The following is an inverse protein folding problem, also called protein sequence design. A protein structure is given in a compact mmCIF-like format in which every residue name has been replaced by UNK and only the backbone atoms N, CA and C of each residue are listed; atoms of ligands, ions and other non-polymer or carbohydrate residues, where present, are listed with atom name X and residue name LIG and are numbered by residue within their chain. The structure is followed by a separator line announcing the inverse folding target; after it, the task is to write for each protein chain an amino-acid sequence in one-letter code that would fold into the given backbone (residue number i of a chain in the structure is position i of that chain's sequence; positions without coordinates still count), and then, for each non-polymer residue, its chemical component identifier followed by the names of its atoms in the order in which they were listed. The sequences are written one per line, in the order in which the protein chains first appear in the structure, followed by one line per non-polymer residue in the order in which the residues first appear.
data_IF_532653025641
#
_entry.id   IF_532653025641
#
_cell.length_a   1.000
_cell.length_b   1.000
_cell.length_c   1.000
_cell.angle_alpha   90.00
_cell.angle_beta   90.00
_cell.angle_gamma   90.00
#
_symmetry.space_group_name_H-M   'P 1'
#
loop_
_entity.id
_entity.type
_entity.pdbx_description
1 polymer ?
#
# COMPACT_ATOMS: atom_id res chain seq x y z
N UNK A 1 12.74 -0.77 -7.99
CA UNK A 1 12.34 0.02 -9.41
C UNK A 1 11.66 1.27 -8.47
N UNK A 2 12.04 2.72 -8.63
CA UNK A 2 10.70 3.89 -8.59
C UNK A 2 9.44 3.28 -8.71
N UNK A 3 8.57 3.46 -7.97
CA UNK A 3 7.13 3.81 -8.51
C UNK A 3 6.72 4.59 -9.44
N UNK A 4 5.90 4.20 -10.51
CA UNK A 4 5.26 5.22 -11.09
C UNK A 4 4.34 6.08 -10.55
N UNK A 5 3.75 7.43 -11.05
CA UNK A 5 2.61 8.18 -10.98
C UNK A 5 1.98 7.21 -11.02
N UNK A 6 1.78 7.02 -12.57
CA UNK A 6 0.66 5.76 -12.58
C UNK A 6 0.02 4.67 -11.93
N UNK A 7 0.84 4.19 -11.47
CA UNK A 7 0.08 3.19 -10.37
C UNK A 7 0.15 3.60 -9.04
N UNK A 8 0.57 4.96 -8.76
CA UNK A 8 -0.04 5.65 -7.64
C UNK A 8 -1.50 5.95 -7.68
N UNK A 9 -1.70 6.88 -9.32
CA UNK A 9 -3.27 7.14 -9.59
C UNK A 9 -4.17 6.08 -9.49
N UNK A 10 -3.88 5.10 -9.78
CA UNK A 10 -4.67 3.50 -10.02
C UNK A 10 -5.00 3.20 -8.61
N UNK A 11 -3.93 3.09 -7.90
CA UNK A 11 -4.57 2.51 -6.19
C UNK A 11 -5.04 3.17 -5.79
N UNK A 12 -4.87 5.05 -5.77
CA UNK A 12 -5.92 5.87 -4.91
C UNK A 12 -7.35 6.21 -5.75
N UNK A 13 -7.67 5.63 -7.04
CA UNK A 13 -8.66 5.43 -7.40
C UNK A 13 -9.18 3.97 -7.02
N UNK A 14 -8.92 3.06 -6.85
CA UNK A 14 -9.24 2.05 -5.99
C UNK A 14 -9.57 2.31 -4.46
N UNK A 15 -8.58 3.26 -3.92
CA UNK A 15 -9.39 3.61 -2.79
C UNK A 15 -10.26 4.77 -2.55
N UNK A 16 -11.02 5.02 -3.33
CA UNK A 16 -11.71 6.32 -3.64
C UNK A 16 -12.96 6.53 -2.70
N UNK A 17 -13.28 5.17 -2.27
CA UNK A 17 -14.71 5.22 -1.59
C UNK A 17 -13.93 5.46 0.03
N UNK A 18 -12.90 5.97 0.42
CA UNK A 18 -12.55 5.86 1.63
C UNK A 18 -12.50 7.58 1.69
N UNK A 19 -12.41 8.07 3.27
CA UNK A 19 -12.17 9.45 3.25
C UNK A 19 -10.61 9.45 3.82
N UNK A 20 -10.47 10.54 3.59
CA UNK A 20 -8.87 11.30 4.17
C UNK A 20 -7.87 9.73 3.92
N UNK A 21 -7.63 9.85 2.65
CA UNK A 21 -7.14 9.05 2.00
C UNK A 21 -5.50 10.25 1.72
N UNK A 22 -4.58 10.15 1.73
CA UNK A 22 -3.51 10.86 1.49
C UNK A 22 -2.00 10.16 1.44
N UNK A 23 -0.97 10.62 0.41
CA UNK A 23 0.03 10.38 0.41
C UNK A 23 1.50 11.12 0.48
N UNK A 24 2.08 10.49 0.52
CA UNK A 24 4.00 11.21 0.91
C UNK A 24 5.09 10.41 -0.30
N UNK A 25 5.51 11.04 -1.40
CA UNK A 25 6.79 10.84 -2.38
C UNK A 25 7.70 10.85 -1.45
N UNK A 26 8.63 9.66 -1.21
CA UNK A 26 9.81 9.76 -0.72
C UNK A 26 10.67 8.74 -1.76
N UNK A 27 11.83 9.43 -2.16
CA UNK A 27 12.99 8.70 -2.73
C UNK A 27 12.45 7.75 -4.21
N UNK A 28 11.52 8.25 -4.71
CA UNK A 28 10.93 7.17 -5.87
C UNK A 28 9.86 6.50 -5.49
N UNK A 29 9.47 6.32 -4.01
CA UNK A 29 8.10 5.34 -3.83
C UNK A 29 6.97 6.29 -2.57
N UNK A 30 6.00 5.48 -2.98
CA UNK A 30 5.22 6.38 -2.08
C UNK A 30 4.42 5.70 -0.59
N UNK A 31 4.13 6.60 0.24
CA UNK A 31 3.88 6.27 1.48
C UNK A 31 2.63 6.63 1.61
N UNK A 32 1.35 5.53 1.91
CA UNK A 32 -0.02 6.25 2.12
C UNK A 32 -0.56 5.98 3.21
N UNK A 33 -1.12 7.04 3.62
CA UNK A 33 -2.13 7.86 4.69
C UNK A 33 -3.64 6.88 4.29
N UNK A 34 -4.13 6.72 5.82
CA UNK A 34 -5.40 6.73 6.09
C UNK A 34 -5.66 7.72 7.50
N UNK A 35 -6.91 8.37 7.13
CA UNK A 35 -6.80 9.19 8.70
C UNK A 35 -5.92 9.56 9.12
N UNK A 36 -4.68 10.25 8.46
CA UNK A 36 -3.50 10.77 9.04
C UNK A 36 -2.53 9.64 9.69
N UNK A 37 -2.63 8.43 9.52
CA UNK A 37 -2.31 7.06 9.76
C UNK A 37 -1.00 6.79 9.10
N UNK A 38 -0.19 6.33 8.84
CA UNK A 38 0.51 5.50 7.71
C UNK A 38 0.27 3.82 7.89
N UNK A 39 -1.08 3.80 6.84
CA UNK A 39 -1.25 2.25 6.69
C UNK A 39 -0.65 1.72 5.70
N UNK A 40 0.38 1.91 4.73
CA UNK A 40 0.77 1.03 4.11
C UNK A 40 1.84 2.08 3.03
N UNK A 41 2.08 1.60 1.64
CA UNK A 41 2.96 2.42 0.68
C UNK A 41 3.30 1.63 -0.41
N UNK A 42 3.10 2.23 -1.52
CA UNK A 42 3.86 1.67 -2.59
C UNK A 42 5.32 1.52 -2.81
N UNK A 43 5.56 0.62 -2.97
CA UNK A 43 6.96 0.00 -3.63
C UNK A 43 7.44 -0.46 -4.60
N UNK A 44 7.95 -0.40 -5.92
CA UNK A 44 8.33 -0.99 -6.77
C UNK A 44 6.83 -1.68 -7.55
N UNK A 45 6.23 -0.29 -8.09
CA UNK A 45 4.54 -0.54 -8.37
C UNK A 45 4.10 -1.88 -7.65
N UNK A 46 3.99 -1.83 -6.24
CA UNK A 46 3.20 -2.98 -5.33
C UNK A 46 2.46 -1.93 -4.38
N UNK A 47 1.40 -2.54 -3.96
CA UNK A 47 0.93 -1.77 -3.27
C UNK A 47 0.90 -2.82 -1.82
N UNK A 48 1.39 -2.42 -0.66
CA UNK A 48 2.02 -2.79 0.74
C UNK A 48 1.34 -2.51 1.74
N UNK A 49 0.39 -3.15 2.99
CA UNK A 49 0.13 -2.73 4.28
C UNK A 49 0.75 -3.69 5.20
N UNK A 50 0.74 -2.61 6.35
CA UNK A 50 1.14 -3.14 7.68
C UNK A 50 0.75 -4.42 7.95
N UNK A 51 1.69 -5.72 7.68
CA UNK A 51 1.22 -6.84 8.68
C UNK A 51 0.70 -6.38 10.13
N UNK A 52 0.05 -6.81 10.30
CA UNK A 52 -0.81 -6.34 11.69
C UNK A 52 -1.92 -7.61 11.81
N UNK A 53 -2.76 -8.22 12.95
CA UNK A 53 -3.38 -9.38 13.13
C UNK A 53 -4.81 -9.19 12.35
N UNK A 54 -5.04 -7.92 12.25
CA UNK A 54 -6.52 -7.67 11.55
C UNK A 54 -5.94 -7.83 9.94
N UNK A 55 -4.81 -7.46 9.43
CA UNK A 55 -4.89 -7.27 7.90
C UNK A 55 -5.08 -9.27 7.35
N UNK A 56 -4.18 -9.78 8.50
CA UNK A 56 -3.92 -11.03 7.87
C UNK A 56 -5.34 -12.20 8.38
N UNK A 57 -5.75 -11.17 9.27
CA UNK A 57 -7.21 -12.32 9.32
C UNK A 57 -8.33 -12.35 7.89
N UNK A 58 -8.13 -10.58 7.94
CA UNK A 58 -9.15 -10.50 6.58
C UNK A 58 -8.58 -10.75 5.78
N UNK A 59 -7.36 -11.02 5.11
CA UNK A 59 -6.59 -11.45 3.86
C UNK A 59 -6.14 -12.65 4.09
N UNK A 60 -6.25 -14.02 4.37
CA UNK A 60 -5.24 -15.27 4.99
C UNK A 60 -4.37 -15.72 3.94
N UNK A 61 -4.38 -15.73 2.30
CA UNK A 61 -3.90 -15.71 1.91
C UNK A 61 -2.69 -14.98 0.89
N UNK A 62 -2.80 -13.92 1.28
CA UNK A 62 -2.06 -12.60 1.17
C UNK A 62 -0.59 -13.25 1.67
N UNK A 63 0.14 -12.90 0.14
CA UNK A 63 1.60 -12.95 0.40
C UNK A 63 2.44 -12.16 0.98
N UNK A 64 3.28 -12.57 1.82
CA UNK A 64 3.75 -11.35 2.69
C UNK A 64 5.30 -11.26 1.51
N UNK A 65 5.59 -9.86 1.71
CA UNK A 65 6.24 -9.32 0.51
C UNK A 65 7.78 -8.06 1.42
N UNK A 66 8.92 -8.27 1.15
CA UNK A 66 10.15 -7.50 1.89
C UNK A 66 10.21 -6.08 0.91
N UNK A 67 9.61 -5.12 0.83
CA UNK A 67 10.49 -3.95 0.24
C UNK A 67 11.71 -3.56 1.12
N UNK A 68 11.73 -3.79 2.16
CA UNK A 68 13.22 -3.59 3.11
C UNK A 68 12.92 -4.62 4.25
N UNK A 69 14.05 -4.88 5.01
CA UNK A 69 14.03 -6.07 6.20
C UNK A 69 12.80 -5.97 7.60
N UNK A 70 11.58 -5.77 6.82
CA UNK A 70 10.05 -5.47 7.69
C UNK A 70 9.12 -5.87 6.68
N UNK A 71 8.86 -6.88 6.78
CA UNK A 71 7.72 -7.86 6.17
C UNK A 71 6.26 -6.82 6.03
N UNK A 72 5.37 -6.68 4.70
CA UNK A 72 4.45 -6.37 4.78
C UNK A 72 3.60 -7.23 3.87
N UNK A 73 2.26 -6.74 3.91
CA UNK A 73 1.17 -7.62 3.20
C UNK A 73 0.94 -7.28 1.96
N UNK A 74 1.08 -7.47 0.22
CA UNK A 74 0.64 -7.66 -0.40
C UNK A 74 -0.47 -7.82 -0.68
N UNK A 75 -1.02 -6.23 -1.34
CA UNK A 75 -2.37 -6.14 -1.89
C UNK A 75 -2.68 -6.35 -3.17
N UNK A 76 -3.14 -7.24 -3.33
CA UNK A 76 -3.90 -7.61 -5.01
C UNK A 76 -4.91 -6.31 -5.18
N UNK A 77 -4.94 -5.10 -6.28
CA UNK A 77 -6.10 -4.17 -6.33
C UNK A 77 -6.24 -4.97 -7.50
N UNK A 78 -7.91 -5.37 -7.66
CA UNK A 78 -8.24 -5.44 -9.28
C UNK A 78 -8.89 -4.61 -9.46
N UNK A 79 -8.55 -4.36 -10.94
CA UNK A 79 -9.38 -3.25 -11.51
C UNK A 79 -10.46 -3.52 -12.40
#
# INVERSE_FOLDING_TARGET
MASSKEYLDFVLEQLSALEDISYRAMMGEYIIYYCGKIVGGIYDDRFLVKNVRTATDMMPESSLELPYPIPLIKIHICG
#
